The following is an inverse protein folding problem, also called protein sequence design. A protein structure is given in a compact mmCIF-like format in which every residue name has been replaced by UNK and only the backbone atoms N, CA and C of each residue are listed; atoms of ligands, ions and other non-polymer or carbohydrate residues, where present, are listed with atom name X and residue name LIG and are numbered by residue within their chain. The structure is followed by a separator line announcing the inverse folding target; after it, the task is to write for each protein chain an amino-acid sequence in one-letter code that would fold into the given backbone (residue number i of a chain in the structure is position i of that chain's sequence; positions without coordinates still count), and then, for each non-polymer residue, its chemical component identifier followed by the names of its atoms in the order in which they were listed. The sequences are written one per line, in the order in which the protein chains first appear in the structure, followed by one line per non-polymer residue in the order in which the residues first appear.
data_IF_257330030184
#
_entry.id   IF_257330030184
#
_cell.length_a   1.000
_cell.length_b   1.000
_cell.length_c   1.000
_cell.angle_alpha   90.00
_cell.angle_beta   90.00
_cell.angle_gamma   90.00
#
_symmetry.space_group_name_H-M   'P 1'
#
loop_
_entity.id
_entity.type
_entity.pdbx_description
1 polymer ?
#
# COMPACT_ATOMS: atom_id res chain seq x y z
N UNK A 1 33.93 12.46 20.22
CA UNK A 1 33.30 11.12 20.07
C UNK A 1 32.29 11.39 20.79
N UNK A 2 30.60 12.29 20.09
CA UNK A 2 29.59 12.30 21.13
C UNK A 2 28.97 10.83 20.90
N UNK A 3 28.32 10.42 22.29
CA UNK A 3 27.63 9.78 22.03
C UNK A 3 26.19 10.01 22.08
N UNK A 4 25.64 9.96 21.14
CA UNK A 4 24.06 9.69 20.94
C UNK A 4 23.64 8.49 21.36
N UNK A 5 22.47 8.74 21.63
CA UNK A 5 22.10 7.40 22.63
C UNK A 5 22.02 6.39 21.21
N UNK A 6 22.40 5.10 21.62
CA UNK A 6 22.61 3.99 20.79
C UNK A 6 20.38 3.86 20.50
N UNK A 7 20.26 3.91 19.11
CA UNK A 7 19.07 3.59 18.91
C UNK A 7 18.14 2.13 19.20
N UNK A 8 17.33 1.78 19.94
CA UNK A 8 16.83 0.51 20.07
C UNK A 8 15.80 0.24 19.00
N UNK A 9 15.62 -0.79 18.63
CA UNK A 9 15.02 -1.30 17.27
C UNK A 9 14.28 -2.65 17.70
N UNK A 10 13.38 -2.90 17.61
CA UNK A 10 12.48 -4.28 17.83
C UNK A 10 11.91 -4.39 16.24
N UNK A 11 12.58 -5.64 15.45
CA UNK A 11 12.18 -6.22 14.48
C UNK A 11 11.53 -7.49 14.27
N UNK A 12 10.17 -7.49 13.70
CA UNK A 12 8.97 -8.30 13.41
C UNK A 12 9.11 -9.11 12.02
N UNK A 13 9.75 -10.35 11.92
CA UNK A 13 9.91 -10.91 10.69
C UNK A 13 8.51 -11.72 10.46
N UNK A 14 7.62 -11.78 9.75
CA UNK A 14 6.96 -12.90 9.44
C UNK A 14 7.67 -13.94 8.23
N UNK A 15 7.86 -14.74 9.02
CA UNK A 15 8.56 -15.97 8.39
C UNK A 15 7.84 -16.86 6.63
N UNK A 16 6.90 -16.38 6.97
CA UNK A 16 5.83 -16.78 6.35
C UNK A 16 5.75 -15.89 4.44
N UNK A 17 6.30 -14.81 4.99
CA UNK A 17 6.77 -13.99 3.86
C UNK A 17 7.44 -14.45 2.71
N UNK A 18 6.67 -13.81 1.62
CA UNK A 18 7.16 -15.12 -0.42
C UNK A 18 8.95 -14.54 -0.42
N UNK A 19 9.43 -13.48 0.05
CA UNK A 19 10.43 -13.00 -0.22
C UNK A 19 11.54 -13.75 1.09
N UNK A 20 11.22 -13.75 2.19
CA UNK A 20 12.03 -14.59 3.19
C UNK A 20 11.95 -15.65 3.31
N UNK A 21 10.98 -16.70 2.58
CA UNK A 21 10.82 -17.78 2.63
C UNK A 21 11.98 -18.12 1.30
N UNK A 22 12.31 -17.59 0.84
CA UNK A 22 13.28 -18.03 -0.64
C UNK A 22 14.86 -17.71 -0.12
N UNK A 23 15.06 -16.60 0.51
CA UNK A 23 16.11 -16.00 0.95
C UNK A 23 16.48 -17.00 2.51
N UNK A 24 15.69 -17.30 2.66
CA UNK A 24 16.22 -18.27 4.28
C UNK A 24 16.17 -16.94 5.20
N UNK A 25 15.16 -17.26 6.02
CA UNK A 25 14.75 -17.07 7.74
C UNK A 25 15.98 -16.16 8.09
N UNK A 26 16.62 -17.42 8.61
CA UNK A 26 17.97 -17.03 9.42
C UNK A 26 19.18 -16.06 8.65
N UNK A 27 18.78 -16.34 7.74
CA UNK A 27 20.49 -15.56 6.62
C UNK A 27 19.62 -14.22 6.35
N UNK A 28 18.86 -13.93 6.30
CA UNK A 28 17.85 -12.78 6.59
C UNK A 28 18.19 -11.85 8.26
N UNK A 29 17.27 -12.52 9.41
CA UNK A 29 17.97 -12.60 10.55
C UNK A 29 19.76 -11.88 10.84
N UNK A 30 20.68 -12.80 10.39
CA UNK A 30 21.63 -12.85 10.58
C UNK A 30 22.13 -11.30 9.96
N UNK A 31 22.21 -11.26 8.94
CA UNK A 31 22.65 -10.04 8.45
C UNK A 31 21.92 -8.49 8.33
N UNK A 32 20.39 -8.90 9.01
CA UNK A 32 19.57 -7.43 9.39
C UNK A 32 20.28 -6.99 11.00
N UNK A 33 20.92 -8.24 11.98
CA UNK A 33 21.88 -8.39 12.88
C UNK A 33 23.02 -7.41 12.71
N UNK A 34 24.00 -8.04 11.95
CA UNK A 34 24.94 -7.50 11.35
C UNK A 34 24.64 -5.99 11.13
N UNK A 35 24.09 -5.92 10.14
CA UNK A 35 24.01 -4.31 9.68
C UNK A 35 23.42 -3.10 10.94
N UNK A 36 22.43 -3.43 11.69
CA UNK A 36 21.77 -2.65 12.95
C UNK A 36 23.01 -2.86 13.87
N UNK A 37 23.86 -3.68 14.51
CA UNK A 37 24.56 -3.62 15.21
C UNK A 37 25.79 -2.82 15.06
N UNK A 38 26.49 -2.71 13.38
CA UNK A 38 27.88 -1.62 12.42
C UNK A 38 27.31 -0.53 12.60
N UNK A 39 25.89 0.12 12.66
CA UNK A 39 25.01 1.35 12.83
C UNK A 39 25.06 1.75 14.22
N UNK A 40 25.24 0.90 14.76
CA UNK A 40 25.18 0.87 16.91
C UNK A 40 23.97 1.06 17.09
N UNK A 41 22.95 0.14 16.44
CA UNK A 41 22.21 0.20 16.99
C UNK A 41 21.92 -0.86 18.14
N UNK A 42 20.92 -1.14 19.16
CA UNK A 42 20.55 -2.26 19.54
C UNK A 42 19.58 -2.92 18.97
N UNK A 43 19.57 -3.94 18.68
CA UNK A 43 18.28 -4.83 17.70
C UNK A 43 17.86 -5.67 18.38
N UNK A 44 16.36 -5.89 18.71
CA UNK A 44 16.02 -7.31 19.04
C UNK A 44 15.29 -8.44 17.94
N UNK A 45 14.99 -9.31 17.25
CA UNK A 45 14.86 -9.56 15.97
C UNK A 45 14.10 -10.50 16.22
N UNK A 46 12.81 -10.85 15.82
CA UNK A 46 11.86 -11.91 16.24
C UNK A 46 11.27 -12.45 14.98
N UNK A 47 11.39 -13.78 14.64
CA UNK A 47 10.82 -14.53 13.47
C UNK A 47 9.42 -15.10 14.10
N UNK A 48 8.52 -15.17 13.17
CA UNK A 48 7.24 -15.15 14.14
C UNK A 48 6.45 -15.87 12.69
N UNK A 49 5.41 -16.94 12.99
CA UNK A 49 4.55 -17.53 11.81
C UNK A 49 3.41 -16.15 11.57
N UNK A 50 2.28 -15.84 10.51
CA UNK A 50 1.85 -14.78 10.21
C UNK A 50 0.38 -14.37 11.50
N UNK A 51 0.06 -15.41 12.00
CA UNK A 51 -0.52 -15.50 12.88
C UNK A 51 -0.88 -15.24 14.31
N UNK A 52 0.92 -14.81 14.66
CA UNK A 52 1.11 -14.53 15.59
C UNK A 52 2.12 -13.02 16.03
N UNK A 53 2.13 -12.51 14.09
CA UNK A 53 2.75 -11.27 14.24
C UNK A 53 1.74 -9.63 14.99
N UNK A 54 0.09 -10.01 15.07
CA UNK A 54 -0.27 -9.28 15.22
C UNK A 54 0.02 -8.86 16.87
N UNK A 55 -0.16 -9.82 17.67
CA UNK A 55 0.36 -9.61 19.79
C UNK A 55 2.06 -9.29 19.52
N UNK A 56 2.65 -9.45 18.79
CA UNK A 56 4.19 -9.78 18.68
C UNK A 56 4.20 -8.16 18.44
N UNK A 57 3.46 -7.37 17.62
CA UNK A 57 3.60 -5.91 17.23
C UNK A 57 2.63 -5.29 18.77
N UNK A 58 1.66 -5.36 18.87
CA UNK A 58 1.04 -4.92 20.23
C UNK A 58 1.74 -4.76 20.83
N UNK A 59 2.66 -6.02 21.57
CA UNK A 59 3.53 -5.97 22.96
C UNK A 59 4.95 -4.88 22.26
N UNK A 60 5.50 -5.46 21.25
CA UNK A 60 6.51 -4.39 20.89
C UNK A 60 6.09 -2.90 20.66
N UNK A 61 5.04 -2.32 20.36
CA UNK A 61 4.22 -1.20 20.23
C UNK A 61 4.29 -0.45 21.69
N UNK A 62 3.84 -1.54 22.70
CA UNK A 62 3.87 -0.54 24.12
C UNK A 62 5.53 -0.83 25.08
N UNK A 63 6.36 -1.68 24.26
CA UNK A 63 7.49 -1.71 24.84
C UNK A 63 8.82 -0.67 24.90
N UNK A 64 9.49 -0.70 25.39
CA UNK A 64 10.62 0.47 25.38
C UNK A 64 11.73 0.76 23.90
N UNK A 65 11.65 -0.38 22.78
CA UNK A 65 12.60 0.30 21.68
C UNK A 65 12.10 1.48 20.87
N UNK A 66 12.64 2.27 20.43
CA UNK A 66 12.37 3.66 19.47
C UNK A 66 11.71 3.39 18.41
N UNK A 67 11.56 2.35 17.91
CA UNK A 67 11.27 2.44 16.64
C UNK A 67 10.94 0.38 16.48
N UNK A 68 9.73 0.23 15.56
CA UNK A 68 9.55 -1.36 15.17
C UNK A 68 9.36 -1.07 14.16
N UNK A 69 10.34 -2.19 13.69
CA UNK A 69 10.39 -2.84 11.91
C UNK A 69 9.44 -3.96 11.38
N UNK A 70 9.23 -3.88 11.08
CA UNK A 70 7.89 -4.78 10.92
C UNK A 70 8.43 -5.14 8.84
N UNK A 71 9.33 -6.70 9.15
CA UNK A 71 9.64 -7.64 7.87
C UNK A 71 8.51 -8.29 7.30
N UNK A 72 7.89 -8.09 6.13
CA UNK A 72 6.80 -9.36 5.64
C UNK A 72 6.03 -8.54 4.35
N UNK A 73 5.21 -8.92 3.65
CA UNK A 73 3.92 -8.67 2.29
C UNK A 73 3.00 -7.45 3.03
N UNK A 74 2.23 -7.23 1.92
CA UNK A 74 1.40 -6.16 2.45
C UNK A 74 0.27 -6.32 2.79
N UNK A 75 0.00 -7.01 3.38
CA UNK A 75 -1.20 -7.45 4.43
C UNK A 75 -0.03 -7.89 5.90
N UNK A 76 0.80 -8.19 5.97
CA UNK A 76 1.91 -7.53 7.18
C UNK A 76 1.64 -6.57 7.54
N UNK A 77 2.34 -6.00 6.58
CA UNK A 77 2.60 -4.63 6.99
C UNK A 77 1.11 -3.84 6.92
N UNK A 78 -0.19 -3.87 6.62
CA UNK A 78 -1.59 -3.60 6.79
C UNK A 78 -1.85 -3.70 8.38
N UNK A 79 -1.17 -4.84 9.42
CA UNK A 79 -1.75 -5.60 10.25
C UNK A 79 -0.54 -4.46 11.27
N UNK A 80 0.62 -3.94 10.67
CA UNK A 80 1.22 -3.17 11.64
C UNK A 80 0.76 -1.95 11.33
N UNK A 81 0.41 -1.07 10.38
CA UNK A 81 0.17 0.05 10.78
C UNK A 81 -1.53 -0.46 11.15
N UNK A 82 -2.25 -0.63 11.17
CA UNK A 82 -3.23 -1.28 12.27
C UNK A 82 -3.16 -0.68 13.47
N UNK A 83 -2.20 -1.68 14.37
CA UNK A 83 -1.47 -1.89 15.24
C UNK A 83 -1.09 -0.18 15.93
N UNK A 84 -0.14 0.08 15.33
CA UNK A 84 0.68 1.69 14.79
C UNK A 84 -0.63 2.72 14.88
N UNK A 85 -1.46 3.12 14.29
CA UNK A 85 -2.29 3.85 14.07
C UNK A 85 -2.83 4.82 15.15
N UNK A 86 -2.67 6.04 15.48
CA UNK A 86 -2.74 6.71 16.30
C UNK A 86 -1.59 7.08 17.63
N UNK A 87 -0.45 5.64 16.97
CA UNK A 87 0.74 5.77 18.30
C UNK A 87 1.81 6.96 17.76
N UNK A 88 2.77 7.24 19.21
CA UNK A 88 3.88 7.87 18.72
C UNK A 88 5.04 7.30 17.99
N UNK A 89 5.44 5.96 18.41
CA UNK A 89 6.31 5.13 18.09
C UNK A 89 6.47 4.90 16.41
N UNK A 90 7.56 5.16 15.80
CA UNK A 90 7.40 5.23 14.16
C UNK A 90 7.75 3.52 13.85
N UNK A 91 6.87 3.33 12.85
CA UNK A 91 6.74 2.38 12.15
C UNK A 91 8.27 2.00 11.30
N UNK A 92 9.26 1.28 10.97
CA UNK A 92 9.94 0.83 9.69
C UNK A 92 9.07 0.04 9.51
N UNK A 93 9.20 0.36 7.53
CA UNK A 93 9.12 -1.28 6.84
C UNK A 93 10.21 -1.72 5.96
N UNK A 94 9.83 -2.78 5.95
CA UNK A 94 11.10 -4.06 5.42
C UNK A 94 10.71 -5.02 4.58
N UNK A 95 10.81 -4.00 3.17
CA UNK A 95 10.33 -4.94 2.11
C UNK A 95 10.64 -6.45 1.82
N UNK A 96 10.04 -7.12 2.54
CA UNK A 96 9.83 -8.64 2.07
C UNK A 96 8.60 -9.76 1.85
N UNK A 97 8.03 -8.71 0.97
CA UNK A 97 6.76 -9.09 0.35
C UNK A 97 7.20 -9.08 -1.27
N UNK A 98 5.90 -9.13 -2.29
CA UNK A 98 6.12 -9.13 -3.26
C UNK A 98 5.87 -7.48 -4.05
N UNK A 99 4.60 -7.11 -3.56
CA UNK A 99 4.36 -5.60 -4.84
C UNK A 99 5.08 -4.72 -3.29
N UNK A 100 4.86 -4.94 -2.18
CA UNK A 100 5.57 -3.80 -0.85
C UNK A 100 5.49 -2.23 -1.62
N UNK A 101 3.98 -2.66 -1.59
CA UNK A 101 3.33 -1.20 -1.50
C UNK A 101 3.60 0.15 -0.99
N UNK A 102 3.32 -0.54 0.39
CA UNK A 102 4.31 0.64 1.64
C UNK A 102 5.19 1.09 1.43
N UNK A 103 6.01 0.39 1.09
CA UNK A 103 7.70 0.50 1.33
C UNK A 103 8.42 0.90 -0.06
N UNK A 104 7.18 1.12 -1.01
CA UNK A 104 7.63 1.81 -2.26
C UNK A 104 7.06 3.41 -1.71
N UNK A 105 5.51 3.31 -1.29
CA UNK A 105 5.22 4.38 -0.84
C UNK A 105 6.43 5.42 -0.09
N UNK A 106 6.84 5.01 0.60
CA UNK A 106 7.92 5.72 1.76
C UNK A 106 8.49 5.95 0.96
N UNK A 107 9.59 5.84 -0.03
CA UNK A 107 10.79 5.73 -0.77
C UNK A 107 11.25 4.46 -0.16
N UNK A 108 11.20 3.50 0.55
CA UNK A 108 12.57 2.43 1.15
C UNK A 108 12.97 1.77 -0.47
N UNK A 109 14.47 1.57 -0.17
CA UNK A 109 15.45 0.49 -0.98
C UNK A 109 14.47 -0.78 -1.11
N UNK A 110 14.13 -1.59 -2.37
CA UNK A 110 13.55 -2.82 -2.29
C UNK A 110 14.65 -3.91 -1.98
N UNK A 111 16.11 -3.60 -1.91
CA UNK A 111 16.99 -4.32 -1.27
C UNK A 111 16.82 -4.54 0.20
N UNK A 112 16.78 -5.54 0.44
CA UNK A 112 16.32 -5.80 2.15
C UNK A 112 17.72 -4.71 3.29
N UNK A 113 19.10 -5.51 2.37
CA UNK A 113 20.09 -4.64 3.06
C UNK A 113 19.96 -3.23 2.84
N UNK A 114 19.99 -2.77 1.84
CA UNK A 114 20.11 -1.37 2.15
C UNK A 114 19.38 -0.86 2.17
N UNK A 115 17.43 -1.25 2.72
CA UNK A 115 16.26 -0.83 3.46
C UNK A 115 16.92 -0.98 4.75
N UNK A 116 17.45 -1.77 5.26
CA UNK A 116 17.52 -1.94 6.73
C UNK A 116 19.11 -0.79 6.98
N UNK A 117 19.75 -0.24 6.18
CA UNK A 117 20.93 0.91 6.63
C UNK A 117 19.81 2.02 6.09
N UNK A 118 18.65 1.97 5.41
CA UNK A 118 18.06 3.15 5.34
C UNK A 118 17.17 3.30 6.68
N UNK A 119 16.30 2.67 7.00
CA UNK A 119 15.67 2.43 8.20
C UNK A 119 16.55 3.22 9.15
N UNK A 120 17.67 3.02 10.06
CA UNK A 120 18.60 3.65 10.53
C UNK A 120 18.91 5.17 10.60
N UNK A 121 18.82 5.81 9.59
CA UNK A 121 19.15 7.15 9.33
C UNK A 121 18.25 7.92 8.51
N UNK A 122 17.29 7.41 7.88
CA UNK A 122 15.73 8.12 7.13
C UNK A 122 15.10 8.69 8.66
N UNK A 123 14.49 10.03 7.98
CA UNK A 123 13.98 10.89 8.85
C UNK A 123 12.28 9.82 9.00
N UNK A 124 11.17 10.37 10.44
CA UNK A 124 10.58 9.78 10.68
C UNK A 124 9.19 11.14 10.24
N UNK A 125 8.39 10.24 9.69
CA UNK A 125 7.44 10.99 8.92
C UNK A 125 5.96 10.69 9.63
N UNK A 126 4.59 11.46 8.93
CA UNK A 126 3.30 11.35 8.85
C UNK A 126 2.45 10.51 8.18
N UNK A 127 2.30 9.71 8.11
CA UNK A 127 1.29 8.97 6.76
C UNK A 127 -0.57 9.21 7.17
N UNK A 128 -1.19 9.45 6.31
CA UNK A 128 -2.87 8.93 6.24
C UNK A 128 -3.15 7.69 6.17
N UNK A 129 -4.13 7.30 6.81
CA UNK A 129 -4.72 6.18 6.74
C UNK A 129 -5.81 6.06 5.87
N UNK A 130 -6.36 4.99 5.54
CA UNK A 130 -7.98 4.78 4.97
C UNK A 130 -8.49 3.84 5.89
N UNK A 131 -9.67 4.55 6.56
CA UNK A 131 -10.23 3.52 7.20
C UNK A 131 -11.13 3.05 6.39
N UNK A 132 -11.82 1.98 6.14
CA UNK A 132 -12.67 1.06 4.89
C UNK A 132 -13.24 0.24 5.85
N UNK A 133 -15.00 0.45 6.37
CA UNK A 133 -15.73 -0.42 7.19
C UNK A 133 -15.19 -0.76 8.22
N UNK A 134 -13.72 -0.04 9.33
CA UNK A 134 -13.52 -0.31 10.27
C UNK A 134 -12.21 -1.09 9.80
N UNK A 135 -11.54 -1.15 8.82
CA UNK A 135 -10.18 -1.96 8.59
C UNK A 135 -9.54 -0.93 8.22
N UNK A 136 -8.40 -0.31 8.71
CA UNK A 136 -7.06 0.01 8.21
C UNK A 136 -6.20 0.15 7.06
N UNK A 137 -6.22 0.59 6.08
CA UNK A 137 -5.45 0.67 4.45
C UNK A 137 -4.24 1.91 4.66
N UNK A 138 -3.26 1.56 3.81
CA UNK A 138 -2.15 2.22 3.71
C UNK A 138 -2.38 3.17 2.20
N UNK A 139 -2.62 2.08 1.25
CA UNK A 139 -2.14 2.18 -0.16
C UNK A 139 -3.66 3.01 -0.85
N UNK A 140 -4.26 1.33 -1.33
CA UNK A 140 -4.95 1.45 -2.65
C UNK A 140 -6.71 0.54 -2.06
N UNK A 141 -7.75 0.75 -2.54
CA UNK A 141 -8.88 -0.11 -2.32
C UNK A 141 -9.50 -0.20 -3.87
N UNK A 142 -9.55 -1.32 -4.17
CA UNK A 142 -10.19 -1.53 -5.68
C UNK A 142 -11.63 -1.92 -5.53
N UNK A 143 -12.35 -1.47 -6.62
CA UNK A 143 -13.85 -2.13 -7.23
C UNK A 143 -14.14 -1.96 -8.11
N UNK A 144 -14.77 -3.00 -8.16
CA UNK A 144 -15.26 -3.62 -9.73
C UNK A 144 -14.43 -4.92 -9.95
N UNK A 145 -14.72 -5.04 -11.35
CA UNK A 145 -14.00 -6.44 -12.18
C UNK A 145 -12.72 -7.09 -11.73
N UNK A 146 -11.71 -6.28 -11.47
CA UNK A 146 -10.44 -7.03 -10.78
C UNK A 146 -10.36 -7.63 -9.55
N UNK A 147 -11.23 -7.26 -8.47
CA UNK A 147 -11.65 -7.65 -7.51
C UNK A 147 -12.17 -9.24 -7.77
N UNK A 148 -12.87 -8.49 -8.32
CA UNK A 148 -14.03 -10.21 -8.74
C UNK A 148 -13.36 -11.44 -9.62
N UNK A 149 -12.78 -11.11 -10.30
CA UNK A 149 -11.64 -11.87 -11.23
C UNK A 149 -10.63 -12.61 -10.52
N UNK A 150 -9.92 -12.21 -9.71
CA UNK A 150 -9.12 -12.35 -8.79
C UNK A 150 -9.47 -13.60 -7.42
N UNK A 151 -11.16 -13.65 -7.28
CA UNK A 151 -11.52 -13.75 -6.37
C UNK A 151 -11.83 -15.06 -7.08
N UNK A 152 -12.62 -15.36 -8.45
CA UNK A 152 -13.27 -16.56 -8.99
C UNK A 152 -12.11 -17.38 -10.07
N UNK A 153 -10.85 -17.42 -9.12
CA UNK A 153 -9.55 -17.93 -10.14
C UNK A 153 -9.22 -19.14 -9.23
N UNK A 154 -9.12 -20.61 -10.47
CA UNK A 154 -8.05 -21.47 -9.06
C UNK A 154 -6.90 -21.34 -9.23
N UNK A 155 -5.92 -21.63 -8.32
CA UNK A 155 -4.69 -21.81 -8.38
C UNK A 155 -3.68 -22.19 -9.68
N UNK A 156 -2.95 -21.17 -10.25
CA UNK A 156 -2.30 -21.79 -11.47
C UNK A 156 -0.93 -22.09 -11.71
N UNK A 157 -0.95 -23.66 -12.08
CA UNK A 157 0.68 -23.21 -11.65
C UNK A 157 1.06 -23.90 -13.12
N UNK A 158 2.48 -22.94 -12.99
CA UNK A 158 3.58 -22.53 -13.89
C UNK A 158 4.26 -20.94 -14.29
N UNK A 159 5.15 -21.18 -14.90
CA UNK A 159 6.38 -20.05 -14.94
C UNK A 159 5.22 -18.96 -14.78
N UNK A 160 5.92 -17.76 -13.71
CA UNK A 160 5.57 -16.17 -13.32
C UNK A 160 5.34 -15.58 -14.71
N UNK A 161 6.12 -15.64 -16.00
CA UNK A 161 6.09 -14.87 -17.28
C UNK A 161 4.49 -15.33 -17.77
N UNK A 162 4.31 -16.64 -18.04
CA UNK A 162 3.38 -17.05 -18.60
C UNK A 162 1.53 -17.20 -17.64
N UNK A 163 2.28 -17.17 -16.38
CA UNK A 163 0.90 -16.74 -15.33
C UNK A 163 0.57 -15.40 -15.38
N UNK A 164 1.19 -14.07 -15.71
CA UNK A 164 0.98 -12.69 -16.03
C UNK A 164 0.40 -13.07 -17.16
N UNK A 165 1.06 -13.37 -18.22
CA UNK A 165 0.64 -12.99 -19.53
C UNK A 165 -1.19 -13.79 -19.18
N UNK A 166 -1.02 -14.70 -19.14
CA UNK A 166 -2.97 -15.42 -19.18
C UNK A 166 -3.74 -14.23 -18.17
N UNK A 167 -3.40 -13.87 -16.93
CA UNK A 167 -3.66 -13.28 -16.15
C UNK A 167 -4.36 -12.11 -16.22
N UNK A 168 -3.18 -11.56 -17.12
CA UNK A 168 -3.76 -10.39 -18.08
C UNK A 168 -4.98 -10.17 -18.95
N UNK A 169 -4.52 -11.74 -19.86
CA UNK A 169 -5.45 -11.46 -20.66
C UNK A 169 -6.90 -12.46 -20.57
N UNK A 170 -6.88 -13.22 -19.86
CA UNK A 170 -8.23 -13.40 -19.18
C UNK A 170 -8.83 -12.09 -18.01
N UNK A 171 -7.76 -11.23 -17.52
CA UNK A 171 -8.47 -9.95 -16.99
C UNK A 171 -9.14 -8.64 -17.71
N UNK A 172 -8.22 -8.98 -19.40
CA UNK A 172 -8.94 -8.11 -20.23
C UNK A 172 -10.59 -8.75 -20.73
N UNK A 173 -10.30 -9.89 -20.99
CA UNK A 173 -11.70 -10.38 -21.35
C UNK A 173 -12.67 -10.63 -20.60
N UNK A 174 -12.51 -10.69 -19.18
CA UNK A 174 -13.83 -10.69 -18.17
C UNK A 174 -14.04 -9.66 -17.80
N UNK A 175 -13.00 -8.29 -18.14
CA UNK A 175 -13.70 -6.79 -18.27
C UNK A 175 -14.55 -6.98 -18.64
N UNK A 176 -14.87 -7.68 -20.14
CA UNK A 176 -15.82 -6.77 -20.91
C UNK A 176 -16.94 -7.51 -20.98
N UNK A 177 -17.54 -8.67 -19.91
CA UNK A 177 -18.45 -9.76 -19.48
C UNK A 177 -18.84 -9.67 -18.15
N UNK A 178 -17.76 -8.85 -17.50
CA UNK A 178 -18.00 -8.11 -16.12
C UNK A 178 -19.40 -7.10 -16.15
N UNK A 179 -20.29 -7.19 -15.40
CA UNK A 179 -21.30 -6.13 -15.86
C UNK A 179 -21.01 -4.78 -15.17
N UNK A 180 -21.24 -3.63 -15.05
CA UNK A 180 -21.12 -2.45 -14.96
C UNK A 180 -22.13 -2.32 -13.61
N UNK A 181 -20.99 -1.96 -12.27
CA UNK A 181 -21.10 -1.08 -11.40
C UNK A 181 -22.03 0.01 -11.53
N UNK A 182 -23.31 -0.25 -10.84
CA UNK A 182 -23.61 1.61 -10.68
C UNK A 182 -23.31 2.00 -9.43
N UNK A 183 -22.35 2.82 -9.18
CA UNK A 183 -21.69 3.12 -7.88
C UNK A 183 -22.93 4.63 -7.74
N UNK A 184 -22.81 4.98 -6.40
CA UNK A 184 -23.40 5.82 -5.90
C UNK A 184 -22.49 6.19 -4.65
N UNK A 185 -21.66 7.50 -4.80
CA UNK A 185 -20.90 8.35 -4.12
C UNK A 185 -21.25 9.38 -3.26
N UNK A 186 -21.36 9.60 -2.26
CA UNK A 186 -21.80 10.38 -1.38
C UNK A 186 -21.11 10.72 -0.58
N UNK A 187 -20.80 11.94 -0.51
CA UNK A 187 -19.72 12.68 0.26
C UNK A 187 -20.73 14.26 1.18
N UNK A 188 -21.10 13.98 2.24
CA UNK A 188 -22.22 15.05 2.91
C UNK A 188 -23.16 15.02 2.25
N UNK A 189 -23.74 15.94 1.71
CA UNK A 189 -25.32 16.24 0.52
C UNK A 189 -24.64 15.91 -0.40
N UNK A 190 -23.52 15.89 -1.48
CA UNK A 190 -23.14 15.67 -2.74
C UNK A 190 -23.14 14.37 -2.75
N UNK A 191 -23.94 14.13 -3.96
CA UNK A 191 -24.05 12.60 -4.50
C UNK A 191 -23.74 12.44 -5.58
N UNK A 192 -23.06 11.86 -6.29
CA UNK A 192 -22.56 11.25 -7.77
C UNK A 192 -22.97 10.23 -7.77
N UNK A 193 -23.26 10.12 -9.22
CA UNK A 193 -23.46 8.85 -9.79
C UNK A 193 -22.67 7.90 -10.93
N UNK A 194 -21.76 7.39 -11.05
CA UNK A 194 -20.98 6.42 -11.93
C UNK A 194 -21.59 4.91 -12.13
N UNK A 195 -21.35 4.97 -13.95
CA UNK A 195 -21.86 3.26 -14.22
C UNK A 195 -20.25 2.92 -14.73
N UNK A 196 -19.45 2.09 -14.02
CA UNK A 196 -18.18 1.95 -13.92
C UNK A 196 -18.17 0.12 -14.12
N UNK A 197 -16.94 -0.20 -14.52
CA UNK A 197 -16.57 -1.46 -14.26
C UNK A 197 -15.07 -1.70 -13.61
N UNK A 198 -14.57 -0.69 -13.18
CA UNK A 198 -13.69 -0.50 -12.26
C UNK A 198 -13.93 0.99 -11.61
N UNK A 199 -13.19 1.33 -10.58
CA UNK A 199 -13.63 2.14 -9.66
C UNK A 199 -11.95 2.22 -8.50
N UNK A 200 -11.21 3.15 -7.98
CA UNK A 200 -10.00 2.74 -7.35
C UNK A 200 -9.80 4.05 -6.97
N UNK A 201 -9.78 3.61 -5.05
CA UNK A 201 -9.72 4.68 -4.08
C UNK A 201 -8.22 4.73 -4.09
N UNK A 202 -7.30 5.74 -3.65
CA UNK A 202 -6.17 6.30 -3.59
C UNK A 202 -6.06 6.78 -2.07
N UNK A 203 -5.02 6.79 -1.23
CA UNK A 203 -4.84 7.39 -0.07
C UNK A 203 -3.86 8.48 -0.51
N UNK A 204 -4.32 9.61 -0.71
CA UNK A 204 -3.93 10.80 -1.45
C UNK A 204 -3.96 10.80 -2.97
N UNK A 205 -3.28 11.59 -3.74
CA UNK A 205 -3.01 11.26 -5.16
C UNK A 205 -1.90 10.69 -5.80
N UNK A 206 -2.12 9.68 -6.63
CA UNK A 206 -1.27 9.49 -7.56
C UNK A 206 -0.39 10.60 -8.49
N UNK A 207 0.92 10.04 -8.65
CA UNK A 207 1.87 10.45 -9.74
C UNK A 207 1.46 10.07 -11.28
N UNK A 208 1.89 11.07 -12.26
CA UNK A 208 1.80 10.02 -13.83
C UNK A 208 3.59 9.89 -13.38
N UNK A 209 3.81 8.56 -13.45
CA UNK A 209 5.50 7.97 -13.76
C UNK A 209 4.51 6.33 -14.48
N UNK A 210 5.79 6.79 -15.65
CA UNK A 210 5.81 5.12 -16.19
C UNK A 210 5.67 3.93 -15.36
N UNK A 211 4.90 2.83 -15.38
CA UNK A 211 5.28 2.22 -14.61
C UNK A 211 3.80 1.16 -14.03
N UNK A 212 3.85 0.19 -14.20
CA UNK A 212 2.32 -1.01 -13.58
C UNK A 212 1.69 -0.23 -11.79
N UNK A 213 2.64 0.11 -10.89
CA UNK A 213 3.00 -0.12 -9.39
C UNK A 213 3.07 2.10 -9.87
N UNK A 214 1.82 2.70 -9.41
CA UNK A 214 1.97 3.88 -9.19
C UNK A 214 2.74 4.40 -7.81
N UNK A 215 2.74 5.75 -7.60
CA UNK A 215 3.77 5.98 -6.81
C UNK A 215 2.87 7.22 -6.39
N UNK A 216 2.55 6.87 -5.07
CA UNK A 216 1.99 8.70 -4.03
C UNK A 216 2.91 9.74 -4.38
N UNK A 217 1.75 10.71 -4.39
CA UNK A 217 2.12 12.30 -4.45
C UNK A 217 2.75 12.50 -3.36
N UNK A 218 1.84 12.45 -2.41
CA UNK A 218 2.26 12.79 -0.25
C UNK A 218 1.94 11.23 0.28
N UNK A 219 2.46 11.79 1.45
CA UNK A 219 2.37 10.56 2.58
C UNK A 219 1.17 11.18 3.45
N UNK A 220 0.79 12.43 3.57
CA UNK A 220 -0.25 13.26 4.55
C UNK A 220 -0.76 14.57 4.00
N UNK A 221 -1.46 14.23 2.50
CA UNK A 221 -2.10 15.19 2.25
C UNK A 221 -3.59 15.87 2.47
N UNK A 222 -4.08 14.94 3.59
CA UNK A 222 -5.53 15.15 4.00
C UNK A 222 -6.35 15.03 3.47
N UNK A 223 -6.48 13.73 2.38
CA UNK A 223 -7.48 13.49 1.36
C UNK A 223 -7.61 12.09 0.76
N UNK A 224 -8.04 11.72 0.42
CA UNK A 224 -8.24 10.29 -0.54
C UNK A 224 -8.84 10.79 -1.96
N UNK A 225 -8.37 10.33 -3.60
CA UNK A 225 -8.98 10.53 -4.17
C UNK A 225 -9.62 8.95 -4.81
N UNK A 226 -10.54 9.17 -5.08
CA UNK A 226 -11.76 8.77 -6.08
C UNK A 226 -11.30 8.80 -7.34
N UNK A 227 -10.90 7.25 -8.20
CA UNK A 227 -10.99 7.65 -9.67
C UNK A 227 -11.63 6.29 -10.09
N UNK A 228 -13.19 6.92 -10.84
CA UNK A 228 -13.67 5.99 -11.85
C UNK A 228 -13.40 6.06 -13.12
N UNK A 229 -13.61 5.02 -13.92
CA UNK A 229 -13.63 4.94 -14.83
C UNK A 229 -14.70 4.74 -16.11
N UNK A 230 -14.84 5.64 -16.87
CA UNK A 230 -16.46 5.61 -17.35
C UNK A 230 -16.09 4.71 -18.67
N UNK A 231 -15.66 3.88 -18.90
CA UNK A 231 -14.99 2.69 -20.26
C UNK A 231 -15.93 1.86 -19.82
N UNK A 232 -16.71 1.70 -20.87
CA UNK A 232 -18.11 0.49 -21.14
C UNK A 232 -17.53 -0.75 -21.93
N UNK A 233 -16.25 -0.21 -23.18
CA UNK A 233 -16.07 -1.51 -23.57
C UNK A 233 -14.59 -1.78 -23.58
N UNK A 234 -14.42 -3.06 -24.15
CA UNK A 234 -12.91 -3.54 -23.65
C UNK A 234 -11.79 -2.59 -24.76
N UNK A 235 -11.66 -2.36 -25.74
CA UNK A 235 -10.83 -1.24 -26.40
C UNK A 235 -10.50 -0.24 -25.12
N UNK A 236 -11.78 0.56 -24.82
CA UNK A 236 -11.48 1.63 -24.42
C UNK A 236 -11.09 1.33 -22.75
N UNK A 237 -10.74 0.15 -22.22
CA UNK A 237 -10.48 -0.13 -20.91
C UNK A 237 -8.94 -0.74 -21.32
N UNK A 238 -8.31 -1.27 -22.51
CA UNK A 238 -7.04 -1.64 -22.82
C UNK A 238 -6.48 -0.42 -22.89
N UNK A 239 -7.13 0.26 -23.73
CA UNK A 239 -6.48 2.06 -24.24
C UNK A 239 -6.40 2.72 -22.88
N UNK A 240 -7.30 2.46 -21.60
CA UNK A 240 -7.13 3.34 -20.91
C UNK A 240 -5.72 2.59 -19.67
N UNK A 241 -5.92 1.38 -20.06
CA UNK A 241 -4.61 0.28 -19.04
C UNK A 241 -2.89 0.65 -19.74
N UNK A 242 -3.20 0.55 -20.77
CA UNK A 242 -1.83 1.24 -22.04
C UNK A 242 -1.28 2.66 -20.95
N UNK A 243 -2.20 3.92 -21.16
CA UNK A 243 -2.12 5.07 -21.16
C UNK A 243 -1.63 5.21 -19.42
N UNK A 244 -2.26 3.96 -18.57
CA UNK A 244 -1.50 3.90 -17.05
C UNK A 244 -0.14 3.22 -17.18
N UNK A 245 0.13 2.88 -17.84
CA UNK A 245 1.62 2.27 -17.76
C UNK A 245 2.55 2.76 -18.56
N UNK A 246 1.90 3.65 -19.37
CA UNK A 246 2.53 5.09 -19.87
C UNK A 246 2.93 6.41 -19.06
N UNK A 247 2.10 5.99 -17.95
CA UNK A 247 2.01 7.61 -17.47
C UNK A 247 1.42 8.46 -17.45
N UNK A 248 0.56 8.12 -18.75
CA UNK A 248 -0.33 9.24 -19.28
C UNK A 248 -2.02 9.22 -19.11
N UNK A 249 -2.37 8.44 -18.02
CA UNK A 249 -4.11 7.65 -17.49
C UNK A 249 -5.07 9.18 -17.23
N UNK A 250 -4.25 10.59 -16.79
CA UNK A 250 -4.84 11.43 -16.25
C UNK A 250 -5.18 12.14 -17.15
N UNK A 251 -4.69 12.04 -18.55
CA UNK A 251 -5.27 12.68 -19.65
C UNK A 251 -6.49 11.85 -20.30
N UNK A 252 -6.52 10.52 -19.97
CA UNK A 252 -7.97 10.03 -20.32
C UNK A 252 -9.06 10.33 -19.43
N UNK A 253 -10.32 10.86 -20.56
CA UNK A 253 -11.20 12.25 -20.53
C UNK A 253 -12.36 11.07 -19.82
N UNK A 254 -12.03 9.60 -19.80
CA UNK A 254 -12.78 8.89 -19.59
C UNK A 254 -12.58 8.47 -17.97
N UNK A 255 -11.65 9.04 -17.35
CA UNK A 255 -11.01 8.74 -16.03
C UNK A 255 -11.61 10.12 -15.26
N UNK A 256 -12.93 9.62 -14.52
CA UNK A 256 -12.82 10.90 -13.23
C UNK A 256 -12.65 10.68 -11.85
N UNK A 257 -12.42 11.95 -11.39
CA UNK A 257 -11.81 12.00 -10.26
C UNK A 257 -12.30 13.01 -9.34
N UNK A 258 -12.32 12.37 -7.89
CA UNK A 258 -12.35 12.98 -6.88
C UNK A 258 -12.64 12.92 -5.45
N UNK A 259 -11.85 13.83 -5.16
CA UNK A 259 -11.21 13.87 -3.74
C UNK A 259 -12.10 13.96 -2.43
N UNK A 260 -12.04 13.52 -1.34
CA UNK A 260 -13.20 13.40 -0.18
C UNK A 260 -12.30 13.06 1.06
N UNK A 261 -12.90 13.17 2.38
CA UNK A 261 -12.00 12.65 3.33
C UNK A 261 -13.31 11.89 4.16
N UNK A 262 -14.40 11.87 4.16
CA UNK A 262 -15.31 11.01 4.03
C UNK A 262 -16.50 10.42 3.20
N UNK A 263 -16.67 9.09 2.88
CA UNK A 263 -17.29 9.13 1.65
C UNK A 263 -18.11 7.88 1.67
N UNK A 264 -19.48 7.87 1.46
CA UNK A 264 -20.17 6.68 1.35
C UNK A 264 -20.69 6.31 0.29
N UNK A 265 -19.81 5.03 -0.15
CA UNK A 265 -19.84 3.78 -1.81
C UNK A 265 -21.63 3.18 -1.43
N UNK A 266 -21.94 3.35 -2.21
CA UNK A 266 -23.52 2.39 -2.50
C UNK A 266 -23.46 1.82 -3.83
N UNK A 267 -23.80 0.53 -4.07
CA UNK A 267 -23.85 -0.37 -5.52
C UNK A 267 -25.30 -0.53 -5.65
N UNK A 268 -25.65 -0.31 -6.23
CA UNK A 268 -27.12 -0.68 -6.71
C UNK A 268 -27.23 -2.19 -6.79
N UNK A 269 -28.34 -2.52 -5.88
CA UNK A 269 -28.73 -3.78 -6.15
C UNK A 269 -27.62 -4.90 -5.39
N UNK A 270 -26.58 -4.43 -4.88
CA UNK A 270 -26.09 -5.37 -3.98
C UNK A 270 -25.68 -5.35 -2.98
N UNK A 271 -25.96 -6.37 -2.09
CA UNK A 271 -25.57 -6.30 -0.36
C UNK A 271 -24.10 -6.46 0.01
N UNK A 272 -23.49 -6.99 -0.86
CA UNK A 272 -21.71 -7.50 -1.11
C UNK A 272 -20.77 -7.19 -2.14
N UNK A 273 -19.94 -6.75 -1.91
CA UNK A 273 -19.19 -6.60 -3.14
C UNK A 273 -17.66 -7.43 -2.80
N UNK A 274 -16.83 -7.42 -3.40
CA UNK A 274 -15.36 -8.05 -3.23
C UNK A 274 -14.86 -6.56 -3.55
N UNK A 275 -13.44 -6.51 -2.49
CA UNK A 275 -13.09 -5.33 -2.82
C UNK A 275 -11.54 -5.72 -2.57
N UNK A 276 -10.48 -5.13 -3.30
CA UNK A 276 -9.08 -5.47 -3.01
C UNK A 276 -8.58 -4.22 -2.33
N UNK A 277 -8.15 -4.34 -1.19
CA UNK A 277 -7.35 -3.23 -0.50
C UNK A 277 -5.94 -3.72 -0.45
N UNK A 278 -5.20 -3.10 -0.53
CA UNK A 278 -4.01 -3.50 -0.40
C UNK A 278 -3.09 -4.53 -0.85
N UNK A 279 -3.61 -5.28 -2.12
CA UNK A 279 -3.31 -6.22 -2.57
C UNK A 279 -4.30 -8.14 -1.91
N UNK A 280 -5.10 -7.49 -0.35
CA UNK A 280 -5.68 -8.40 -0.19
C UNK A 280 -6.95 -8.44 -0.58
N UNK A 281 -8.24 -9.54 -0.85
CA UNK A 281 -9.27 -9.66 -1.52
C UNK A 281 -10.29 -10.30 -0.09
N UNK A 282 -11.33 -8.75 0.26
CA UNK A 282 -12.45 -9.44 0.94
C UNK A 282 -13.84 -9.14 0.47
N UNK A 283 -14.28 -9.48 1.08
CA UNK A 283 -16.36 -9.01 0.61
C UNK A 283 -16.72 -8.50 1.72
N UNK A 284 -16.73 -7.24 1.33
CA UNK A 284 -17.15 -6.18 2.09
C UNK A 284 -18.81 -5.77 2.14
N UNK A 285 -20.04 -5.80 2.85
CA UNK A 285 -20.72 -5.19 3.11
C UNK A 285 -20.96 -3.84 2.29
N UNK A 286 -21.99 -3.12 1.46
CA UNK A 286 -22.27 -2.22 1.13
C UNK A 286 -23.81 -1.22 2.00
N UNK A 287 -23.96 -0.39 2.01
CA UNK A 287 -23.15 0.61 1.87
C UNK A 287 -21.42 0.39 2.75
N UNK A 288 -20.68 0.79 1.72
CA UNK A 288 -19.11 0.98 2.08
C UNK A 288 -18.67 2.50 2.54
N UNK A 289 -18.43 2.61 4.13
CA UNK A 289 -18.25 3.85 4.13
C UNK A 289 -16.56 3.89 4.26
N UNK A 290 -15.74 4.95 3.79
CA UNK A 290 -14.34 5.44 3.69
C UNK A 290 -14.51 6.66 4.39
N UNK A 291 -13.44 6.57 5.43
CA UNK A 291 -12.86 7.73 6.14
C UNK A 291 -11.60 7.95 6.15
N UNK A 292 -10.74 8.53 5.74
CA UNK A 292 -9.20 9.37 5.82
C UNK A 292 -8.95 9.92 7.43
N UNK A 293 -7.98 9.17 8.22
CA UNK A 293 -7.17 9.53 9.01
C UNK A 293 -6.05 10.02 8.73
N UNK A 294 -6.13 11.04 8.94
CA UNK A 294 -5.19 12.32 8.65
C UNK A 294 -3.81 12.14 9.57
N UNK A 295 -2.53 11.76 9.31
CA UNK A 295 -1.55 11.34 10.12
C UNK A 295 -1.33 10.73 11.19
N UNK A 296 -2.25 9.68 10.40
CA UNK A 296 -2.57 8.75 11.50
C UNK A 296 -1.52 7.59 12.04
N UNK A 297 -0.29 7.69 11.16
CA UNK A 297 1.06 6.49 11.54
C UNK A 297 1.73 7.35 10.81
N UNK A 298 3.31 7.02 12.13
CA UNK A 298 4.17 7.87 12.40
C UNK A 298 5.20 6.54 11.38
N UNK A 299 5.92 6.99 10.39
CA UNK A 299 6.68 6.08 9.74
C UNK A 299 7.97 6.65 9.18
N UNK A 300 8.66 5.53 9.11
CA UNK A 300 10.50 5.88 8.63
C UNK A 300 10.21 6.21 6.99
N UNK A 301 10.77 7.09 6.60
CA UNK A 301 10.15 7.51 5.61
C UNK A 301 11.63 8.03 4.46
N UNK A 302 12.41 7.52 4.11
CA UNK A 302 13.72 8.03 2.67
C UNK A 302 13.22 9.02 2.16
N UNK A 303 11.78 8.66 1.75
CA UNK A 303 11.47 9.68 0.76
C UNK A 303 11.43 11.12 1.29
N UNK A 304 10.85 11.32 2.25
CA UNK A 304 11.23 12.63 2.78
C UNK A 304 12.70 13.58 2.63
N UNK A 305 13.48 12.53 2.85
CA UNK A 305 14.71 13.43 2.79
C UNK A 305 15.06 13.24 1.44
N UNK A 306 14.57 12.68 0.87
CA UNK A 306 15.04 12.94 -1.20
C UNK A 306 14.32 13.98 -1.77
N UNK A 307 13.06 13.59 -1.16
CA UNK A 307 12.08 15.55 -1.32
C UNK A 307 12.90 16.87 -0.84
N UNK A 308 13.23 16.83 0.29
CA UNK A 308 14.01 17.94 0.90
C UNK A 308 14.89 18.13 -0.16
N UNK A 309 15.88 17.13 -0.85
CA UNK A 309 17.29 17.42 -1.11
C UNK A 309 17.11 17.95 -3.01
N UNK A 310 15.72 17.16 -3.37
CA UNK A 310 15.14 17.67 -4.86
C UNK A 310 15.31 19.25 -4.54
N UNK A 311 14.20 19.28 -3.54
CA UNK A 311 13.64 21.37 -3.54
C UNK A 311 14.85 22.01 -3.17
N UNK A 312 15.94 21.59 -2.63
CA UNK A 312 17.25 22.38 -2.25
C UNK A 312 17.71 22.50 -3.69
N UNK A 313 17.89 21.60 -4.43
CA UNK A 313 18.56 21.35 -5.77
C UNK A 313 18.06 22.13 -6.59
N UNK A 314 16.80 22.41 -6.98
CA UNK A 314 16.03 23.29 -7.50
C UNK A 314 15.97 24.64 -6.98
N UNK A 315 15.95 25.12 -6.24
CA UNK A 315 16.04 26.57 -5.50
C UNK A 315 17.42 26.52 -5.69
N UNK A 316 18.95 26.23 -6.05
CA UNK A 316 19.91 26.35 -6.22
C UNK A 316 20.08 26.58 -7.71
N UNK A 317 19.44 26.68 -8.58
CA UNK A 317 19.16 26.07 -9.82
C UNK A 317 18.06 27.45 -10.83
N UNK A 318 17.41 27.86 -9.87
CA UNK A 318 16.77 29.09 -10.85
C UNK A 318 17.11 30.54 -9.98
#
# INVERSE_FOLDING_TARGET
MNPHPRRSLCVILNRESGTLSILGPDVVEQGLKEIFEKLGCIVEICQLPGKEVQAALEKARDGDSDAVIIGGGDGTVATAATVFAGHAKPLGILPLGTFNLAARDVGMPLDWQEAARALVTAPIGEMDLLDVAGNLYMCVVVLGFYPALVMGRPEYHGSWIVKSARTLWDAMRSAATFPPLHLCLQEGEKVVRHRTRIALLANNDYEDLFGIIPRRRSLDAGYFTVYVSKHQTQFGLMRSFLAWIMGRWKEDREIVSMRATDLEIRVTRKRRIPVMMDGELEKLPVPLRVKLLPKALRVIAPRIAQEAALAEQSSLAG
#
